data_IF_322206110866
#
_entry.id   IF_322206110866
#
_cell.length_a   1.000
_cell.length_b   1.000
_cell.length_c   1.000
_cell.angle_alpha   90.00
_cell.angle_beta   90.00
_cell.angle_gamma   90.00
#
_symmetry.space_group_name_H-M   'P 1'
#
loop_
_entity.id
_entity.type
_entity.pdbx_description
1 polymer ?
#
# COMPACT_ATOMS: atom_id res chain seq x y z
N UNK A 1 20.29 16.07 11.52
CA UNK A 1 18.68 16.20 10.61
C UNK A 1 18.08 16.21 11.73
N UNK A 2 16.93 16.97 11.74
CA UNK A 2 15.34 16.95 12.99
C UNK A 2 14.54 16.69 11.92
N UNK A 3 13.83 15.81 11.89
CA UNK A 3 12.32 15.56 11.49
C UNK A 3 11.33 16.52 11.90
N UNK A 4 11.04 16.86 11.82
CA UNK A 4 9.33 17.77 12.25
C UNK A 4 8.33 17.46 11.97
N UNK A 5 7.24 17.41 12.70
CA UNK A 5 5.88 16.18 12.27
C UNK A 5 4.50 18.21 12.66
N UNK A 6 4.09 18.15 11.12
CA UNK A 6 3.04 18.60 10.66
C UNK A 6 1.91 18.59 11.22
N UNK A 7 0.84 19.05 12.04
CA UNK A 7 -0.94 18.88 11.73
C UNK A 7 -1.39 19.88 10.94
N UNK A 8 -1.96 19.45 10.13
CA UNK A 8 -2.96 19.90 9.09
C UNK A 8 -4.31 19.66 8.89
N UNK A 9 -5.48 20.83 8.28
CA UNK A 9 -6.53 20.45 8.72
C UNK A 9 -7.36 20.80 7.14
N UNK A 10 -6.74 20.33 6.21
CA UNK A 10 -6.70 20.59 4.38
C UNK A 10 -5.19 20.40 3.93
N UNK A 11 -5.66 19.68 2.97
CA UNK A 11 -4.63 19.62 1.93
C UNK A 11 -4.11 20.54 1.13
N UNK A 12 -5.08 21.62 0.59
CA UNK A 12 -5.14 22.51 -0.43
C UNK A 12 -5.89 23.80 -0.47
N UNK A 13 -5.96 24.95 -0.44
CA UNK A 13 -6.80 25.74 -0.67
C UNK A 13 -7.01 26.91 -0.38
N UNK A 14 -5.76 27.89 0.49
CA UNK A 14 -5.30 28.74 0.37
C UNK A 14 -5.68 29.18 2.11
N UNK A 15 -6.41 28.02 2.74
CA UNK A 15 -6.22 28.33 4.22
C UNK A 15 -5.23 28.07 4.97
N UNK A 16 -4.73 28.98 6.17
CA UNK A 16 -3.98 28.93 7.08
C UNK A 16 -3.58 27.77 7.79
N UNK A 17 -4.40 26.61 7.59
CA UNK A 17 -4.22 25.66 8.29
C UNK A 17 -3.98 24.16 7.01
N UNK A 18 -3.71 25.11 5.85
CA UNK A 18 -3.84 23.83 4.91
C UNK A 18 -2.35 23.32 4.90
N UNK A 19 -2.34 21.99 4.02
CA UNK A 19 -0.94 21.58 3.78
C UNK A 19 0.46 22.09 3.04
N UNK A 20 -0.18 22.83 1.95
CA UNK A 20 -0.13 23.15 1.29
C UNK A 20 0.68 24.74 1.53
N UNK A 21 -0.10 25.23 2.71
CA UNK A 21 0.09 26.58 2.95
C UNK A 21 1.69 26.79 3.90
N UNK A 22 2.25 25.97 4.26
CA UNK A 22 3.31 25.29 5.07
C UNK A 22 5.04 25.35 4.27
N UNK A 23 5.20 27.16 4.82
CA UNK A 23 6.43 27.49 3.95
C UNK A 23 7.85 26.70 3.59
N UNK A 24 8.18 26.22 2.51
CA UNK A 24 9.05 25.07 2.01
C UNK A 24 10.07 25.46 2.55
N UNK A 25 10.64 26.85 3.28
CA UNK A 25 12.17 27.10 3.87
C UNK A 25 11.95 26.40 5.11
N UNK A 26 11.11 26.12 5.53
CA UNK A 26 11.06 25.33 7.34
C UNK A 26 11.31 23.86 6.68
N UNK A 27 10.85 23.56 5.57
CA UNK A 27 10.64 21.88 5.66
C UNK A 27 12.00 21.46 5.12
N UNK A 28 12.34 20.22 5.88
CA UNK A 28 13.23 19.40 5.46
C UNK A 28 12.59 18.28 4.87
N UNK A 29 13.73 17.11 3.97
CA UNK A 29 13.51 16.21 3.77
C UNK A 29 12.93 14.84 4.71
N UNK A 30 11.95 13.84 4.31
CA UNK A 30 11.26 13.64 5.57
C UNK A 30 10.44 13.58 6.40
N UNK A 31 10.46 15.02 6.59
CA UNK A 31 9.02 15.68 7.26
C UNK A 31 8.49 15.00 7.35
N UNK A 32 7.40 14.70 8.16
CA UNK A 32 6.00 14.69 7.73
C UNK A 32 4.80 15.11 8.69
N UNK A 33 3.36 14.92 8.01
CA UNK A 33 2.57 15.82 8.29
C UNK A 33 1.19 14.67 8.24
N UNK A 34 0.82 14.97 9.28
CA UNK A 34 -0.77 14.16 9.63
C UNK A 34 -1.89 15.24 9.02
N UNK A 35 -2.60 15.41 7.77
CA UNK A 35 -3.63 16.26 7.29
C UNK A 35 -5.46 15.24 7.73
N UNK A 36 -6.23 15.84 8.11
CA UNK A 36 -7.70 15.35 8.00
C UNK A 36 -8.10 16.88 7.20
N UNK A 37 -8.91 15.59 6.32
CA UNK A 37 -9.58 16.60 5.31
C UNK A 37 -11.04 15.95 5.08
N UNK A 38 -12.22 16.27 5.68
CA UNK A 38 -13.53 15.52 5.42
C UNK A 38 -13.69 14.40 5.93
N UNK A 39 -12.84 14.43 7.12
CA UNK A 39 -13.29 13.30 7.84
C UNK A 39 -12.08 11.95 7.20
N UNK A 40 -11.12 12.07 6.73
CA UNK A 40 -10.04 11.10 6.36
C UNK A 40 -8.95 11.47 6.39
N UNK A 41 -8.17 10.85 7.04
CA UNK A 41 -6.96 11.00 7.70
C UNK A 41 -5.85 11.02 6.57
N UNK A 42 -5.00 11.70 6.46
CA UNK A 42 -3.81 11.52 5.27
C UNK A 42 -2.49 11.20 5.90
N UNK A 43 -1.76 10.16 6.08
CA UNK A 43 -0.54 10.59 6.31
C UNK A 43 0.33 11.16 4.98
N UNK A 44 1.66 12.33 5.04
CA UNK A 44 2.36 12.68 4.31
C UNK A 44 3.78 12.60 4.77
N UNK A 45 4.65 12.65 3.51
CA UNK A 45 6.21 12.71 3.91
C UNK A 45 6.75 13.66 2.95
N UNK A 46 7.45 14.52 3.64
CA UNK A 46 7.99 15.45 2.41
C UNK A 46 9.34 14.95 1.68
N UNK A 47 8.78 15.03 0.48
CA UNK A 47 10.60 14.74 -0.68
C UNK A 47 11.03 16.19 -0.73
N UNK A 48 12.14 16.62 -0.63
CA UNK A 48 12.91 17.98 -1.09
C UNK A 48 13.02 17.91 -1.98
N UNK A 49 13.45 16.66 -3.42
CA UNK A 49 13.55 16.71 -4.03
C UNK A 49 12.68 15.84 -5.83
N UNK A 50 11.31 16.07 -4.98
CA UNK A 50 10.89 15.24 -5.65
C UNK A 50 9.42 16.04 -6.61
N UNK A 51 10.51 17.18 -7.34
CA UNK A 51 9.90 18.06 -8.24
C UNK A 51 8.50 18.25 -9.24
N UNK A 52 7.57 17.32 -8.77
CA UNK A 52 6.37 16.75 -9.46
C UNK A 52 5.12 18.22 -8.80
N UNK A 53 4.35 18.09 -9.92
CA UNK A 53 3.07 18.92 -9.97
C UNK A 53 2.01 18.52 -8.77
N UNK A 54 1.31 19.56 -8.29
CA UNK A 54 0.55 18.66 -7.34
C UNK A 54 -0.75 18.27 -7.56
N UNK A 55 -0.97 17.05 -7.13
CA UNK A 55 -2.11 15.93 -7.32
C UNK A 55 -2.50 15.62 -5.70
N UNK A 56 -3.96 16.64 -5.28
CA UNK A 56 -4.10 16.74 -3.87
C UNK A 56 -5.24 14.86 -4.53
N UNK A 57 -5.12 13.82 -3.35
CA UNK A 57 -4.54 14.04 -1.81
C UNK A 57 -3.25 13.52 -1.89
N UNK A 58 -2.48 12.61 -3.06
CA UNK A 58 -1.08 12.40 -3.25
C UNK A 58 0.04 12.96 -3.21
N UNK A 59 -0.07 14.15 -3.73
CA UNK A 59 0.98 14.88 -3.67
C UNK A 59 0.53 17.05 -3.71
N UNK A 60 1.14 17.08 -2.23
CA UNK A 60 0.54 18.42 -2.09
C UNK A 60 2.15 19.72 -2.01
N UNK A 61 1.81 20.70 -2.79
CA UNK A 61 2.89 21.27 -2.96
C UNK A 61 3.18 22.71 -2.22
N UNK A 62 4.09 23.01 -1.62
CA UNK A 62 4.08 24.23 -0.63
C UNK A 62 3.55 25.42 -1.53
N UNK A 63 2.42 26.47 -1.33
CA UNK A 63 2.42 27.51 -1.88
C UNK A 63 3.64 28.59 -1.88
N UNK A 64 4.23 28.67 -0.50
CA UNK A 64 5.23 29.24 -0.32
C UNK A 64 6.49 28.61 -0.24
N UNK A 65 7.58 29.30 -1.13
CA UNK A 65 8.93 28.61 -1.39
C UNK A 65 9.50 27.16 -1.61
N UNK A 66 8.55 26.51 -2.60
CA UNK A 66 8.19 25.03 -2.96
C UNK A 66 9.19 25.12 -3.35
N UNK A 67 9.90 25.31 -4.16
CA UNK A 67 11.21 24.52 -5.41
C UNK A 67 11.19 23.79 -5.49
N UNK A 68 11.78 21.96 -5.20
CA UNK A 68 11.81 21.38 -5.58
C UNK A 68 10.97 20.36 -4.55
N UNK A 69 9.95 20.87 -3.39
CA UNK A 69 9.48 19.73 -2.07
C UNK A 69 8.42 19.69 -2.61
N UNK A 70 7.85 18.46 -2.18
CA UNK A 70 6.59 18.01 -2.49
C UNK A 70 6.49 17.47 -1.30
N UNK A 71 5.26 17.44 -0.50
CA UNK A 71 4.38 16.02 0.14
C UNK A 71 3.80 15.05 0.00
N UNK A 72 4.50 13.99 0.08
CA UNK A 72 4.12 12.60 -0.72
C UNK A 72 3.17 11.58 0.42
N UNK A 73 1.88 11.29 -0.17
CA UNK A 73 1.06 10.62 0.59
C UNK A 73 1.86 9.09 0.87
N UNK A 74 2.23 9.31 2.08
CA UNK A 74 2.42 7.67 2.82
C UNK A 74 1.28 6.90 2.45
N UNK A 75 1.03 5.86 1.71
CA UNK A 75 -0.23 4.84 1.82
C UNK A 75 -0.52 4.58 2.96
N UNK A 76 -1.09 4.72 3.55
CA UNK A 76 -1.18 3.78 5.24
C UNK A 76 -0.88 2.44 4.68
N UNK A 77 -0.90 1.82 5.63
CA UNK A 77 -0.15 -0.13 5.28
C UNK A 77 -1.49 -0.97 4.83
N UNK A 78 -2.72 -0.22 4.39
CA UNK A 78 -3.42 -0.84 3.84
C UNK A 78 -3.58 -0.34 2.09
N UNK A 79 -2.94 0.68 1.94
CA UNK A 79 -2.73 1.36 0.29
C UNK A 79 -1.59 0.53 0.00
N UNK A 80 -2.29 -0.40 -1.03
CA UNK A 80 -1.57 -0.57 -2.70
C UNK A 80 -0.10 -0.97 -2.59
N UNK A 81 0.34 -1.62 -1.58
CA UNK A 81 1.70 -2.83 -1.51
C UNK A 81 0.94 -3.85 -2.81
N UNK A 82 1.11 -3.62 -3.40
CA UNK A 82 0.72 -5.16 -4.84
C UNK A 82 1.64 -6.61 -4.28
N UNK A 83 0.87 -7.39 -4.36
CA UNK A 83 1.54 -8.57 -4.16
C UNK A 83 1.45 -8.84 -2.23
N UNK A 84 1.22 -8.19 -1.30
CA UNK A 84 1.55 -8.46 -0.64
C UNK A 84 0.56 -9.21 0.08
N UNK A 85 0.89 -10.14 0.60
CA UNK A 85 0.40 -11.47 1.63
C UNK A 85 0.53 -10.74 3.14
N UNK A 86 -0.72 -10.07 3.43
CA UNK A 86 -0.68 -9.88 5.04
C UNK A 86 -1.20 -10.95 5.94
N UNK A 87 -0.16 -11.04 6.73
CA UNK A 87 -0.37 -12.10 7.84
C UNK A 87 -0.05 -13.62 7.52
N UNK A 88 0.17 -13.92 6.57
CA UNK A 88 0.13 -16.24 6.91
C UNK A 88 1.31 -15.89 7.46
N UNK A 89 1.46 -17.56 7.99
CA UNK A 89 2.29 -18.12 8.35
C UNK A 89 2.69 -19.19 6.88
N UNK A 90 3.53 -19.06 6.44
CA UNK A 90 4.15 -20.10 5.28
C UNK A 90 4.93 -21.05 6.15
N UNK A 91 4.27 -22.58 6.07
CA UNK A 91 5.10 -23.73 6.68
C UNK A 91 5.35 -24.75 5.81
N UNK A 92 6.07 -25.16 5.67
CA UNK A 92 6.30 -26.14 4.89
C UNK A 92 5.60 -27.84 5.99
N UNK A 93 4.89 -28.70 5.62
CA UNK A 93 4.13 -29.65 6.25
C UNK A 93 4.89 -30.91 5.51
N UNK A 94 5.96 -31.07 4.26
CA UNK A 94 6.40 -31.97 4.05
C UNK A 94 7.07 -31.29 3.00
N UNK A 95 7.97 -32.19 1.90
CA UNK A 95 8.34 -31.76 0.29
C UNK A 95 8.43 -31.05 -0.09
N UNK A 96 6.88 -31.27 -0.42
CA UNK A 96 6.13 -31.03 -1.71
C UNK A 96 4.80 -30.04 -1.13
N UNK A 97 4.66 -29.76 0.41
CA UNK A 97 3.34 -28.98 0.83
C UNK A 97 3.75 -27.69 1.60
N UNK A 98 3.12 -26.64 0.80
CA UNK A 98 3.36 -25.66 1.23
C UNK A 98 1.74 -25.12 2.40
N UNK A 99 1.99 -25.06 3.57
CA UNK A 99 0.75 -24.46 3.86
C UNK A 99 0.67 -23.07 3.93
N UNK A 100 -0.23 -22.64 3.68
CA UNK A 100 -0.36 -20.42 4.03
C UNK A 100 -1.28 -20.27 5.09
N UNK A 101 -1.22 -20.09 6.72
CA UNK A 101 -2.17 -19.86 7.44
C UNK A 101 -3.08 -18.63 7.10
N UNK A 102 -4.17 -18.22 7.63
CA UNK A 102 -4.95 -17.59 7.27
C UNK A 102 -4.97 -15.93 7.31
N UNK A 103 -4.84 -15.30 6.16
CA UNK A 103 -4.71 -14.21 5.94
C UNK A 103 -5.56 -13.36 4.76
N UNK A 104 -4.63 -12.12 3.81
CA UNK A 104 -5.48 -11.72 3.06
C UNK A 104 -4.46 -11.48 1.93
N UNK A 105 -4.62 -11.22 0.51
CA UNK A 105 -3.83 -10.64 -0.21
C UNK A 105 -4.75 -9.49 -1.24
N UNK A 106 -3.98 -9.08 -1.88
CA UNK A 106 -4.23 -7.61 -2.67
C UNK A 106 -4.12 -8.19 -3.72
N UNK A 107 -5.12 -8.23 -4.83
CA UNK A 107 -5.20 -8.31 -6.13
C UNK A 107 -5.84 -7.21 -7.24
N UNK A 108 -5.02 -7.34 -8.33
CA UNK A 108 -5.77 -6.15 -9.57
C UNK A 108 -5.83 -7.02 -10.60
N UNK A 109 -6.95 -6.90 -11.21
CA UNK A 109 -7.57 -7.45 -12.09
C UNK A 109 -7.47 -6.67 -13.52
N UNK A 110 -6.78 -5.84 -13.80
CA UNK A 110 -6.29 -4.73 -14.84
C UNK A 110 -7.21 -3.79 -15.13
N UNK A 111 -8.68 -3.64 -14.10
CA UNK A 111 -8.74 -2.68 -14.09
C UNK A 111 -9.50 -2.08 -12.31
N UNK A 112 -9.69 -3.12 -11.02
CA UNK A 112 -10.25 -2.86 -10.22
C UNK A 112 -8.54 -3.26 -9.06
N UNK A 113 -9.01 -2.67 -7.85
CA UNK A 113 -8.23 -3.21 -6.43
C UNK A 113 -9.45 -4.06 -6.07
N UNK A 114 -8.55 -5.28 -6.06
CA UNK A 114 -9.32 -6.35 -5.30
C UNK A 114 -8.59 -7.30 -3.90
N UNK A 115 -9.08 -7.10 -2.56
CA UNK A 115 -8.72 -7.71 -1.68
C UNK A 115 -9.00 -9.30 -1.30
N UNK A 116 -8.42 -10.18 -1.40
CA UNK A 116 -8.75 -11.54 -1.02
C UNK A 116 -8.43 -12.22 0.29
N UNK A 117 -9.56 -12.30 0.71
CA UNK A 117 -9.32 -12.83 2.47
C UNK A 117 -9.49 -14.49 2.67
N UNK A 118 -8.60 -15.24 3.27
CA UNK A 118 -8.98 -16.78 4.02
C UNK A 118 -9.04 -16.87 5.15
N UNK A 119 -9.77 -17.36 5.66
CA UNK A 119 -9.82 -17.65 7.06
C UNK A 119 -9.60 -18.90 8.31
N UNK A 120 -9.03 -19.51 7.07
CA UNK A 120 -8.48 -21.27 6.97
C UNK A 120 -7.25 -21.17 6.36
N UNK A 121 -6.26 -22.40 6.76
CA UNK A 121 -5.36 -22.83 6.10
C UNK A 121 -5.42 -22.95 4.75
N UNK A 122 -5.01 -22.46 3.56
CA UNK A 122 -4.44 -23.47 2.38
C UNK A 122 -3.36 -23.87 2.36
N UNK A 123 -3.65 -25.22 1.78
CA UNK A 123 -2.77 -25.91 0.73
C UNK A 123 -1.95 -26.30 0.00
N UNK A 124 -1.12 -25.54 -0.85
CA UNK A 124 -0.59 -25.64 -2.02
C UNK A 124 0.49 -27.23 -2.23
N UNK A 125 0.75 -27.82 -3.06
CA UNK A 125 1.18 -28.81 -3.58
C UNK A 125 2.03 -28.04 -4.43
N UNK A 126 3.56 -28.23 -3.80
CA UNK A 126 4.74 -27.92 -5.01
C UNK A 126 4.84 -29.39 -6.08
N UNK A 127 4.63 -28.60 -7.21
CA UNK A 127 4.76 -29.85 -8.76
C UNK A 127 6.12 -29.39 -9.17
N UNK A 128 7.08 -29.78 -8.53
CA UNK A 128 8.84 -29.26 -8.96
C UNK A 128 8.60 -30.38 -10.13
N UNK A 129 9.06 -29.59 -11.49
CA UNK A 129 9.34 -29.95 -12.74
C UNK A 129 10.86 -29.98 -12.80
N UNK A 130 11.60 -30.35 -11.49
CA UNK A 130 13.16 -30.63 -11.79
C UNK A 130 13.92 -29.62 -11.65
N UNK A 131 14.77 -29.56 -10.46
CA UNK A 131 16.10 -28.79 -9.66
C UNK A 131 15.56 -27.36 -9.32
N UNK A 132 16.04 -26.94 -8.26
CA UNK A 132 15.67 -25.69 -7.19
C UNK A 132 15.58 -24.32 -8.00
N UNK A 133 14.77 -24.21 -9.07
CA UNK A 133 14.54 -22.96 -9.01
C UNK A 133 13.05 -22.14 -8.11
N UNK A 134 13.32 -20.63 -7.77
CA UNK A 134 12.69 -20.32 -6.95
C UNK A 134 10.92 -20.02 -7.52
N UNK A 135 10.38 -20.63 -6.53
CA UNK A 135 8.89 -20.88 -7.10
C UNK A 135 7.75 -19.92 -6.59
N UNK A 136 7.06 -19.43 -6.93
CA UNK A 136 6.29 -18.09 -7.11
C UNK A 136 4.92 -18.59 -6.81
N UNK A 137 4.24 -18.63 -6.12
CA UNK A 137 2.68 -18.70 -5.38
C UNK A 137 2.18 -17.62 -6.06
N UNK A 138 1.59 -17.54 -6.70
CA UNK A 138 0.46 -16.51 -6.78
C UNK A 138 -1.03 -17.05 -6.85
N UNK A 139 -1.61 -16.24 -6.44
CA UNK A 139 -3.74 -16.30 -6.89
C UNK A 139 -4.21 -16.21 -7.73
N UNK A 140 -4.21 -17.07 -8.57
CA UNK A 140 -5.03 -16.92 -9.98
C UNK A 140 -5.85 -15.87 -10.27
N UNK A 141 -6.36 -14.86 -10.88
CA UNK A 141 -7.24 -13.91 -10.96
C UNK A 141 -8.65 -14.53 -11.24
N UNK A 142 -8.62 -15.60 -12.20
CA UNK A 142 -9.80 -16.12 -12.43
C UNK A 142 -10.31 -17.42 -11.77
N UNK A 143 -9.49 -17.88 -10.36
CA UNK A 143 -9.82 -17.82 -8.91
C UNK A 143 -10.99 -17.31 -8.18
N UNK A 144 -10.60 -15.91 -8.62
CA UNK A 144 -11.56 -14.75 -6.84
C UNK A 144 -12.46 -14.09 -7.69
N UNK A 145 -12.53 -14.41 -9.04
CA UNK A 145 -13.96 -14.27 -10.12
C UNK A 145 -14.93 -15.19 -9.50
N UNK A 146 -14.79 -16.23 -9.71
CA UNK A 146 -15.77 -17.77 -9.29
C UNK A 146 -15.93 -17.10 -7.53
N UNK A 147 -15.20 -16.39 -6.96
CA UNK A 147 -15.30 -16.33 -5.25
C UNK A 147 -15.74 -15.18 -5.02
N UNK A 148 -17.61 -15.01 -5.59
CA UNK A 148 -18.58 -14.19 -5.32
C UNK A 148 -19.04 -14.99 -4.03
N UNK A 149 -18.12 -13.93 -2.51
CA UNK A 149 -19.14 -14.07 -1.48
C UNK A 149 -19.71 -14.69 -1.07
N UNK A 150 -19.35 -15.93 -0.88
CA UNK A 150 -19.50 -16.92 0.61
C UNK A 150 -18.67 -17.87 0.72
N UNK A 151 -17.65 -17.99 1.97
CA UNK A 151 -17.79 -19.35 2.44
C UNK A 151 -16.23 -20.12 1.55
N UNK A 152 -15.29 -19.79 1.32
CA UNK A 152 -14.51 -20.96 1.52
C UNK A 152 -14.03 -21.41 0.42
N UNK A 153 -13.03 -20.91 -0.40
CA UNK A 153 -11.81 -21.73 -0.84
C UNK A 153 -10.79 -21.08 -1.95
N UNK A 154 -9.90 -20.41 -1.74
CA UNK A 154 -9.32 -20.02 -2.87
C UNK A 154 -8.45 -21.18 -3.62
N UNK A 155 -8.17 -21.76 -4.69
CA UNK A 155 -8.00 -22.52 -5.31
C UNK A 155 -6.35 -21.66 -6.06
N UNK A 156 -5.62 -22.82 -5.51
CA UNK A 156 -4.12 -22.27 -6.26
C UNK A 156 -3.97 -23.15 -7.29
N UNK A 157 -3.83 -22.41 -8.56
CA UNK A 157 -3.04 -22.67 -9.58
C UNK A 157 -1.39 -22.45 -9.62
N UNK A 158 -0.95 -23.39 -10.63
CA UNK A 158 0.69 -23.55 -11.06
C UNK A 158 1.07 -22.79 -12.22
#
# INVERSE_FOLDING_TARGET
MTVTYYPAKGLIGGASNDLDNIDGDNLVDLDVALTEENGVAYRHMLDADGNVAEQSPSIIVPDTTPTTKVWQHMPDSTDVRRGWCQRPKFTWTNVNTIVIGPGSYHTFDGTNHRIVYWKSDLSYTVVTNGAPDWVYIYIDESAVDTLVVNAGSALLTA
#
